data_IF_135513469201
#
_entry.id   IF_135513469201
#
_cell.length_a   1.000
_cell.length_b   1.000
_cell.length_c   1.000
_cell.angle_alpha   90.00
_cell.angle_beta   90.00
_cell.angle_gamma   90.00
#
_symmetry.space_group_name_H-M   'P 1'
#
loop_
_entity.id
_entity.type
_entity.pdbx_description
1 polymer ?
#
# COMPACT_ATOMS: atom_id res chain seq x y z
N UNK A 1 0.90 3.19 -18.22
CA UNK A 1 1.68 2.14 -17.93
C UNK A 1 0.90 1.02 -17.17
N UNK A 2 1.59 -0.48 -17.27
CA UNK A 2 0.43 -1.68 -17.15
C UNK A 2 1.18 -1.56 -15.57
N UNK A 3 -0.03 -2.45 -14.48
CA UNK A 3 0.08 -2.00 -13.07
C UNK A 3 1.02 -3.26 -12.97
N UNK A 4 1.48 -4.22 -13.39
CA UNK A 4 2.62 -5.38 -13.42
C UNK A 4 3.83 -4.58 -13.48
N UNK A 5 4.13 -3.69 -14.23
CA UNK A 5 5.12 -2.69 -14.34
C UNK A 5 5.38 -1.99 -12.99
N UNK A 6 4.18 -1.33 -12.76
CA UNK A 6 3.96 -0.52 -11.36
C UNK A 6 4.90 -1.41 -9.97
N UNK A 7 4.00 -2.84 -9.46
CA UNK A 7 4.42 -3.79 -8.68
C UNK A 7 5.46 -4.37 -8.92
N UNK A 8 6.08 -4.23 -10.44
CA UNK A 8 7.53 -4.77 -10.09
C UNK A 8 8.60 -3.62 -10.36
N UNK A 9 8.66 -1.91 -10.15
CA UNK A 9 9.10 -1.26 -10.28
C UNK A 9 10.12 -1.18 -9.31
N UNK A 10 11.88 -0.90 -9.73
CA UNK A 10 12.94 -1.31 -9.16
C UNK A 10 13.11 0.35 -8.92
N UNK A 11 14.16 0.82 -7.69
CA UNK A 11 14.29 2.23 -7.60
C UNK A 11 16.42 1.62 -7.13
N UNK A 12 16.90 2.89 -7.93
CA UNK A 12 18.11 2.95 -8.32
C UNK A 12 18.68 3.57 -6.31
N UNK A 13 19.95 2.69 -6.07
CA UNK A 13 20.29 3.42 -4.65
C UNK A 13 20.15 4.63 -3.95
N UNK A 14 20.75 5.38 -5.26
CA UNK A 14 21.31 6.84 -5.03
C UNK A 14 19.48 7.77 -5.40
N UNK A 15 18.76 7.07 -5.96
CA UNK A 15 17.40 7.74 -5.74
C UNK A 15 17.23 7.41 -4.53
N UNK A 16 16.79 6.03 -3.71
CA UNK A 16 16.36 5.87 -2.64
C UNK A 16 17.36 7.01 -1.52
N UNK A 17 18.32 6.95 -1.21
CA UNK A 17 19.44 7.49 -0.72
C UNK A 17 18.58 9.15 -0.84
N UNK A 18 18.26 9.93 -1.90
CA UNK A 18 17.52 11.10 -2.04
C UNK A 18 16.35 11.06 -1.24
N UNK A 19 15.78 10.32 -1.28
CA UNK A 19 14.46 10.25 -0.42
C UNK A 19 14.65 10.37 1.18
N UNK A 20 15.80 8.98 1.42
CA UNK A 20 16.09 8.65 2.98
C UNK A 20 16.51 9.97 3.15
N UNK A 21 17.36 10.89 2.80
CA UNK A 21 18.15 12.12 3.14
C UNK A 21 17.05 13.11 3.51
N UNK A 22 16.38 12.96 2.82
CA UNK A 22 15.06 14.31 3.19
C UNK A 22 14.40 13.70 4.41
N UNK A 23 13.64 12.41 4.48
CA UNK A 23 13.05 12.46 5.13
C UNK A 23 13.77 12.60 6.67
N UNK A 24 14.99 12.08 6.71
CA UNK A 24 16.29 11.95 8.17
C UNK A 24 15.94 13.64 8.48
N UNK A 25 16.63 14.29 7.50
CA UNK A 25 16.73 15.87 7.87
C UNK A 25 15.48 16.18 8.33
N UNK A 26 14.41 16.05 8.22
CA UNK A 26 13.48 16.65 8.50
C UNK A 26 13.07 16.13 10.02
N UNK A 27 13.30 14.77 10.39
CA UNK A 27 13.05 13.62 11.44
C UNK A 27 14.05 14.46 12.38
N UNK A 28 15.42 14.92 11.85
CA UNK A 28 16.44 15.99 12.61
C UNK A 28 15.64 16.71 13.22
N UNK A 29 15.34 17.69 12.74
CA UNK A 29 14.53 18.87 13.11
C UNK A 29 13.20 18.64 13.56
N UNK A 30 12.25 17.79 13.77
CA UNK A 30 10.58 18.04 14.33
C UNK A 30 10.37 16.44 13.64
N UNK A 31 9.05 16.73 13.50
CA UNK A 31 8.11 15.54 12.68
C UNK A 31 8.19 15.75 11.54
N UNK A 32 8.57 14.64 10.40
CA UNK A 32 8.58 15.10 8.84
C UNK A 32 7.03 15.24 8.77
N UNK A 33 7.14 15.66 7.44
CA UNK A 33 6.01 16.11 6.84
C UNK A 33 5.24 15.09 5.92
N UNK A 34 3.92 14.78 5.93
CA UNK A 34 3.28 13.59 5.29
C UNK A 34 4.17 13.11 4.12
N UNK A 35 4.02 14.42 3.08
CA UNK A 35 4.88 14.15 1.84
C UNK A 35 6.62 13.73 1.83
N UNK A 36 7.00 13.78 2.32
CA UNK A 36 8.40 13.42 3.21
C UNK A 36 8.30 11.92 3.12
N UNK A 37 7.55 11.62 4.04
CA UNK A 37 7.09 10.17 4.71
C UNK A 37 6.91 9.17 3.23
N UNK A 38 5.92 9.79 2.77
CA UNK A 38 5.25 9.10 2.10
C UNK A 38 6.32 9.07 0.96
N UNK A 39 6.99 9.84 0.05
CA UNK A 39 8.03 10.00 -1.40
C UNK A 39 9.03 8.55 -0.60
N UNK A 40 9.54 8.82 0.90
CA UNK A 40 10.36 8.24 1.55
C UNK A 40 9.86 6.16 1.31
N UNK A 41 8.47 5.93 2.00
CA UNK A 41 7.91 4.55 1.97
C UNK A 41 7.71 4.41 0.25
N UNK A 42 7.44 5.15 -0.78
CA UNK A 42 7.32 4.40 -1.68
C UNK A 42 8.59 4.15 -2.33
N UNK A 43 9.84 4.50 -2.05
CA UNK A 43 10.86 4.82 -2.55
C UNK A 43 11.71 2.80 -1.95
N UNK A 44 11.17 3.05 -0.58
CA UNK A 44 11.49 2.10 0.25
C UNK A 44 10.31 0.46 -0.35
N UNK A 45 9.61 0.66 -0.76
CA UNK A 45 8.82 -0.13 -0.98
C UNK A 45 9.46 -0.85 -2.76
N UNK A 46 9.91 0.02 -2.94
CA UNK A 46 10.59 -0.08 -4.42
C UNK A 46 11.67 -1.14 -4.48
N UNK A 47 12.73 -1.13 -3.25
CA UNK A 47 13.93 -2.05 -3.02
C UNK A 47 13.78 -3.23 -2.78
N UNK A 48 14.65 -3.27 -1.75
CA UNK A 48 14.61 -4.73 -1.15
C UNK A 48 13.53 -5.38 -0.09
N UNK A 49 13.23 -6.80 0.75
CA UNK A 49 12.15 -6.81 0.98
C UNK A 49 12.26 -6.44 2.70
N UNK A 50 13.26 -6.12 3.47
CA UNK A 50 13.00 -5.62 4.49
C UNK A 50 12.75 -4.22 4.34
N UNK A 51 13.38 -3.35 3.42
CA UNK A 51 12.75 -1.98 2.93
C UNK A 51 11.27 -1.68 2.84
N UNK A 52 10.87 -2.90 1.98
CA UNK A 52 9.54 -2.86 2.14
C UNK A 52 8.61 -2.56 3.34
N UNK A 53 8.72 -3.65 4.09
CA UNK A 53 8.43 -3.79 5.46
C UNK A 53 8.44 -2.46 6.41
N UNK A 54 9.61 -1.83 6.21
CA UNK A 54 9.86 0.02 6.51
C UNK A 54 8.65 0.93 5.65
N UNK A 55 8.45 0.28 4.66
CA UNK A 55 7.52 1.19 3.79
C UNK A 55 6.12 1.21 4.40
N UNK A 56 5.88 -0.25 4.62
CA UNK A 56 4.82 -0.60 4.98
C UNK A 56 4.31 0.12 6.19
N UNK A 57 5.30 0.25 7.20
CA UNK A 57 5.04 0.68 8.18
C UNK A 57 5.01 2.19 8.23
N UNK A 58 5.67 3.01 7.25
CA UNK A 58 5.38 4.26 7.26
C UNK A 58 4.18 4.73 6.50
N UNK A 59 3.70 3.89 5.92
CA UNK A 59 2.33 4.12 5.39
C UNK A 59 0.99 3.86 6.29
N UNK A 60 1.29 2.91 7.18
CA UNK A 60 0.52 2.82 8.16
C UNK A 60 0.12 3.78 9.24
N UNK A 61 1.59 3.98 9.57
CA UNK A 61 1.63 5.35 10.68
C UNK A 61 0.96 6.68 9.72
N UNK A 62 1.31 6.93 8.81
CA UNK A 62 0.22 7.92 7.71
C UNK A 62 -1.20 7.79 7.78
N UNK A 63 -1.55 7.01 7.50
CA UNK A 63 -2.61 6.42 7.56
C UNK A 63 -3.66 6.49 8.71
N UNK A 64 -2.87 6.04 9.60
CA UNK A 64 -3.71 7.08 11.23
C UNK A 64 -3.23 8.51 11.48
N UNK A 65 -2.55 9.21 10.86
CA UNK A 65 -2.75 10.37 10.98
C UNK A 65 -3.67 11.18 10.34
N UNK A 66 -4.19 11.94 11.08
CA UNK A 66 -5.24 13.03 10.45
C UNK A 66 -4.48 14.12 9.26
N UNK A 67 -3.74 13.71 8.38
CA UNK A 67 -3.01 14.49 7.34
C UNK A 67 -3.61 14.74 6.35
N UNK A 68 -3.76 15.56 5.65
CA UNK A 68 -4.80 16.58 4.92
C UNK A 68 -4.24 16.80 3.27
N UNK A 69 -2.41 16.37 3.43
CA UNK A 69 -1.35 17.14 2.33
C UNK A 69 -1.23 15.83 1.11
N UNK A 70 -1.31 14.13 1.89
CA UNK A 70 -2.05 13.77 0.68
C UNK A 70 -3.07 12.63 0.85
N UNK A 71 -3.82 12.47 -0.24
CA UNK A 71 -4.76 10.96 0.13
C UNK A 71 -4.71 10.46 0.68
N UNK A 72 -5.81 9.29 1.96
CA UNK A 72 -5.54 8.26 2.48
C UNK A 72 -5.91 7.52 1.36
N UNK A 73 -6.71 7.98 0.33
CA UNK A 73 -6.40 6.65 -1.03
C UNK A 73 -5.25 6.27 -1.47
N UNK A 74 -4.19 6.96 -1.76
CA UNK A 74 -2.91 6.60 -2.34
C UNK A 74 -2.18 6.06 -1.24
N UNK A 75 -2.21 6.05 -0.05
CA UNK A 75 -1.43 4.97 1.15
C UNK A 75 -2.29 3.71 0.52
N UNK A 76 -3.25 3.64 0.86
CA UNK A 76 -4.31 2.21 0.58
C UNK A 76 -3.65 1.84 -0.72
N UNK A 77 -3.43 2.54 -1.86
CA UNK A 77 -3.14 1.67 -2.91
C UNK A 77 -1.87 1.26 -3.20
N UNK A 78 -0.64 2.27 -2.40
CA UNK A 78 0.37 1.73 -2.18
C UNK A 78 1.22 0.81 -1.18
N UNK A 79 0.38 0.68 -0.42
CA UNK A 79 0.07 -0.35 0.94
C UNK A 79 -0.72 -1.88 0.11
N UNK A 80 -1.53 -1.89 -1.07
CA UNK A 80 -1.84 -3.06 -1.79
C UNK A 80 -0.56 -3.55 -2.39
N UNK A 81 0.28 -2.56 -2.91
CA UNK A 81 1.30 -2.85 -3.67
C UNK A 81 2.29 -3.55 -2.85
N UNK A 82 2.73 -2.85 -1.77
CA UNK A 82 3.72 -3.16 -0.75
C UNK A 82 3.27 -4.86 -0.33
N UNK A 83 2.11 -5.27 -0.23
CA UNK A 83 1.92 -6.64 0.59
C UNK A 83 1.68 -7.42 -0.88
N UNK A 84 1.26 -7.17 -2.16
CA UNK A 84 1.59 -7.58 -3.31
C UNK A 84 3.06 -8.57 -3.47
N UNK A 85 4.07 -7.45 -3.41
CA UNK A 85 5.28 -7.63 -3.68
C UNK A 85 5.58 -8.60 -2.31
N UNK A 86 5.57 -8.60 -1.33
CA UNK A 86 5.72 -9.66 -0.17
C UNK A 86 5.15 -11.28 -0.28
N UNK A 87 4.24 -11.13 -1.52
CA UNK A 87 3.23 -12.37 -1.62
C UNK A 87 2.21 -12.43 -0.39
N UNK A 88 1.94 -11.38 0.64
CA UNK A 88 1.16 -11.19 1.24
C UNK A 88 -0.64 -10.90 0.79
N UNK A 89 -0.88 -11.98 -0.49
CA UNK A 89 -1.47 -11.69 -0.85
C UNK A 89 -3.23 -11.27 -0.54
N UNK A 90 -3.40 -11.68 0.66
CA UNK A 90 -4.78 -11.80 1.60
C UNK A 90 -5.25 -10.31 1.69
N UNK A 91 -3.63 -9.38 2.34
CA UNK A 91 -3.71 -8.12 3.10
C UNK A 91 -3.19 -7.30 2.06
N UNK A 92 -3.29 -7.86 0.65
CA UNK A 92 -2.94 -6.77 -0.99
C UNK A 92 -4.32 -6.46 -1.03
N UNK A 93 -5.23 -8.30 -1.29
CA UNK A 93 -6.58 -7.81 -1.65
C UNK A 93 -7.37 -6.91 -0.31
N UNK A 94 -7.48 -7.05 1.09
CA UNK A 94 -7.86 -6.62 1.72
C UNK A 94 -7.99 -4.53 1.50
N UNK A 95 -6.69 -4.22 1.11
CA UNK A 95 -6.54 -2.88 0.66
C UNK A 95 -7.26 -2.41 -0.32
N UNK A 96 -6.96 -3.16 -1.48
CA UNK A 96 -7.53 -2.82 -2.50
C UNK A 96 -9.18 -2.87 -2.66
N UNK A 97 -9.48 -3.75 -2.09
CA UNK A 97 -10.96 -4.04 -1.63
C UNK A 97 -11.89 -2.55 -1.49
N UNK A 98 -10.90 -2.25 -0.38
CA UNK A 98 -11.26 -0.98 0.76
C UNK A 98 -11.36 0.11 -0.41
N UNK A 99 -10.49 0.55 -1.16
CA UNK A 99 -10.66 1.10 -2.04
C UNK A 99 -11.52 0.89 -3.36
N UNK A 100 -11.92 0.38 -3.52
CA UNK A 100 -12.81 0.03 -4.75
C UNK A 100 -14.31 0.11 -3.47
N UNK A 101 -14.40 0.18 -2.90
CA UNK A 101 -15.18 0.24 -1.45
C UNK A 101 -16.08 1.74 -1.65
N UNK A 102 -14.88 2.36 -2.02
CA UNK A 102 -15.22 4.06 -1.82
C UNK A 102 -15.38 3.91 -3.29
N UNK A 103 -14.27 4.05 -3.97
CA UNK A 103 -14.54 3.88 -5.73
C UNK A 103 -14.59 2.81 -6.61
N UNK A 104 -15.92 2.54 -6.75
CA UNK A 104 -16.08 0.91 -7.33
C UNK A 104 -15.60 1.68 -8.75
N UNK A 105 -15.28 2.63 -9.26
CA UNK A 105 -15.23 2.81 -10.93
C UNK A 105 -13.52 3.12 -11.31
N UNK A 106 -12.82 3.34 -10.32
CA UNK A 106 -11.43 3.15 -9.86
C UNK A 106 -10.19 1.92 -10.62
N UNK A 107 -10.22 2.32 -12.37
CA UNK A 107 -9.76 1.70 -12.75
C UNK A 107 -8.25 0.87 -12.85
N UNK A 108 -7.46 1.80 -12.03
CA UNK A 108 -5.90 1.54 -11.39
C UNK A 108 -6.31 0.42 -9.63
N UNK A 109 -7.58 0.50 -9.31
CA UNK A 109 -7.36 0.00 -8.37
C UNK A 109 -8.10 -1.60 -8.62
N UNK A 110 -8.81 -1.49 -9.85
CA UNK A 110 -9.78 -2.71 -10.76
C UNK A 110 -8.08 -3.48 -11.17
N UNK A 111 -7.69 -2.86 -12.01
CA UNK A 111 -6.47 -3.64 -12.39
C UNK A 111 -5.97 -4.87 -11.51
N UNK A 112 -5.41 -3.60 -10.29
CA UNK A 112 -4.24 -3.97 -9.08
C UNK A 112 -4.89 -5.29 -8.61
N UNK A 113 -6.19 -5.11 -8.59
CA UNK A 113 -7.19 -6.40 -7.43
C UNK A 113 -6.58 -7.71 -8.94
N UNK A 114 -7.04 -7.38 -10.05
CA UNK A 114 -6.65 -8.80 -10.55
C UNK A 114 -5.76 -8.94 -11.22
N UNK A 115 -4.40 -8.07 -10.86
CA UNK A 115 -3.01 -8.23 -10.63
C UNK A 115 -2.94 -9.41 -9.57
N UNK A 116 -3.25 -8.84 -8.96
CA UNK A 116 -3.06 -9.60 -7.21
C UNK A 116 -3.40 -11.21 -7.09
N UNK A 117 -5.18 -11.12 -7.50
CA UNK A 117 -5.61 -12.70 -7.84
C UNK A 117 -5.11 -13.30 -8.49
N UNK A 118 -4.20 -12.70 -9.86
CA UNK A 118 -3.79 -13.39 -10.81
C UNK A 118 -2.34 -14.34 -10.60
N UNK A 119 -1.31 -13.46 -9.56
CA UNK A 119 -0.89 -13.42 -8.64
C UNK A 119 -0.39 -14.80 -7.88
N UNK A 120 -1.34 -14.34 -7.14
CA UNK A 120 -2.60 -15.37 -6.08
C UNK A 120 -2.20 -16.62 -6.70
N UNK A 121 -3.11 -17.23 -7.52
CA UNK A 121 -3.32 -18.41 -8.63
C UNK A 121 -2.04 -18.99 -8.92
N UNK A 122 -1.11 -17.99 -9.85
CA UNK A 122 0.46 -18.44 -10.22
C UNK A 122 1.04 -19.06 -9.34
N UNK A 123 1.04 -18.62 -7.66
CA UNK A 123 1.73 -18.79 -6.79
C UNK A 123 1.00 -20.17 -6.12
N UNK A 124 0.25 -20.16 -6.25
CA UNK A 124 -0.90 -21.77 -6.14
C UNK A 124 -1.05 -21.41 -4.20
N UNK A 125 -1.33 -20.36 -4.08
CA UNK A 125 -1.75 -19.43 -2.68
C UNK A 125 -3.27 -19.50 -2.52
N UNK A 126 -4.06 -20.19 -4.00
CA UNK A 126 -5.55 -20.22 -4.05
C UNK A 126 -5.90 -21.13 -2.95
N UNK A 127 -6.70 -20.65 -1.68
CA UNK A 127 -7.25 -21.96 -0.80
C UNK A 127 -8.62 -21.52 -1.13
N UNK A 128 -9.70 -22.38 -1.01
CA UNK A 128 -10.96 -22.74 -1.07
C UNK A 128 -11.58 -21.69 -1.34
N UNK A 129 -11.35 -20.99 -0.50
CA UNK A 129 -12.09 -20.02 0.34
C UNK A 129 -12.74 -18.62 -0.90
N UNK A 130 -11.92 -18.15 -1.70
CA UNK A 130 -11.72 -17.03 -2.45
C UNK A 130 -12.70 -17.36 -3.43
N UNK A 131 -13.02 -18.46 -4.08
CA UNK A 131 -14.10 -18.68 -5.21
C UNK A 131 -15.41 -18.69 -5.07
N UNK A 132 -15.25 -18.02 -3.59
CA UNK A 132 -17.38 -17.80 -3.62
C UNK A 132 -17.59 -16.38 -2.67
N UNK A 133 -17.12 -15.79 -2.85
CA UNK A 133 -17.57 -13.96 -2.28
C UNK A 133 -17.46 -13.93 -1.04
N UNK A 134 -15.97 -14.51 -0.16
CA UNK A 134 -15.77 -13.74 1.33
C UNK A 134 -14.49 -13.41 1.28
N UNK A 135 -14.65 -12.10 1.77
CA UNK A 135 -13.30 -11.10 2.33
C UNK A 135 -13.32 -11.49 3.65
N UNK A 136 -14.00 -12.03 4.34
CA UNK A 136 -14.26 -12.13 5.55
C UNK A 136 -13.18 -12.14 6.52
N UNK A 137 -12.14 -12.07 6.61
CA UNK A 137 -11.24 -12.70 7.52
C UNK A 137 -9.83 -11.34 7.72
N UNK A 138 -9.59 -10.97 6.73
CA UNK A 138 -8.66 -9.37 7.15
C UNK A 138 -8.55 -8.00 6.76
N UNK A 139 -9.30 -7.98 7.84
CA UNK A 139 -10.68 -6.44 7.61
C UNK A 139 -10.18 -5.70 9.00
N UNK A 140 -10.14 -6.22 9.95
CA UNK A 140 -10.33 -5.88 11.46
C UNK A 140 -9.55 -4.50 11.40
N UNK A 141 -8.22 -4.40 10.77
CA UNK A 141 -7.69 -2.76 11.26
C UNK A 141 -7.96 -1.74 10.66
N UNK A 142 -7.87 -2.53 8.87
CA UNK A 142 -8.52 -1.06 7.92
C UNK A 142 -9.88 -0.74 8.15
N UNK A 143 -10.53 -1.36 8.05
CA UNK A 143 -11.88 -1.49 8.27
C UNK A 143 -12.47 -0.16 9.34
N UNK A 144 -11.76 -0.20 10.75
CA UNK A 144 -11.80 0.92 11.66
C UNK A 144 -11.10 2.21 11.46
N UNK A 145 -10.08 2.14 10.19
CA UNK A 145 -9.98 3.58 10.09
C UNK A 145 -10.79 4.34 8.99
N UNK A 146 -11.19 3.59 8.23
CA UNK A 146 -12.04 4.24 7.01
C UNK A 146 -13.68 4.65 7.60
N UNK A 147 -14.34 3.51 8.79
CA UNK A 147 -15.63 3.72 9.33
C UNK A 147 -15.09 4.90 10.15
N UNK A 148 -13.79 5.54 10.31
CA UNK A 148 -13.69 6.52 11.31
C UNK A 148 -13.09 7.84 10.59
N UNK A 149 -12.86 7.80 9.09
CA UNK A 149 -12.76 8.50 7.89
C UNK A 149 -14.16 9.33 7.51
N UNK A 150 -15.12 8.38 7.58
CA UNK A 150 -16.36 8.46 6.91
C UNK A 150 -17.15 9.34 7.86
N UNK A 151 -16.71 9.33 9.25
CA UNK A 151 -17.81 9.59 10.46
C UNK A 151 -17.38 11.04 10.68
N UNK A 152 -17.26 11.69 9.99
CA UNK A 152 -16.71 13.72 10.36
C UNK A 152 -16.99 14.05 9.64
#
# INVERSE_FOLDING_TARGET
MDVGTIVDETIEPAELMRFAKVYLDQTARGSPSAVAVFSYAHALIKSNKEDVKKGIKLLEDLLRRDAEDVSKRDYIYYLAIAHTRLKEYDRALAYIDILLSAESHNRQAIELKDLIKKRMRNDGILGMAILGGGLAVVGGLVVAAIAAAKSK
#
